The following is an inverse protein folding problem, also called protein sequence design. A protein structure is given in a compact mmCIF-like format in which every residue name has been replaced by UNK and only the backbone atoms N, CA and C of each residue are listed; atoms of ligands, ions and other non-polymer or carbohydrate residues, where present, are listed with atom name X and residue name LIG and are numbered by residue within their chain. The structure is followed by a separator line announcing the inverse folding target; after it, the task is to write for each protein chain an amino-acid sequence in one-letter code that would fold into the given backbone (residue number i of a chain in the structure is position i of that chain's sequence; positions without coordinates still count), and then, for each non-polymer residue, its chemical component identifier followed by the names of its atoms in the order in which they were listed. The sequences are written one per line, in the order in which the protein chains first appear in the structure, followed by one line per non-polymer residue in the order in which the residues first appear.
data_IF_011757596331
#
_entry.id   IF_011757596331
#
_cell.length_a   1.000
_cell.length_b   1.000
_cell.length_c   1.000
_cell.angle_alpha   90.00
_cell.angle_beta   90.00
_cell.angle_gamma   90.00
#
_symmetry.space_group_name_H-M   'P 1'
#
loop_
_entity.id
_entity.type
_entity.pdbx_description
1 polymer ?
#
# COMPACT_ATOMS: atom_id res chain seq x y z
N UNK A 1 24.09 -4.35 -28.47
CA UNK A 1 23.45 -5.20 -27.39
C UNK A 1 23.33 -5.74 -26.65
N UNK A 2 22.57 -5.95 -25.84
CA UNK A 2 22.36 -5.83 -24.22
C UNK A 2 22.99 -7.30 -23.53
N UNK A 3 23.95 -7.49 -23.08
CA UNK A 3 24.22 -8.88 -22.86
C UNK A 3 23.62 -9.22 -21.60
N UNK A 4 22.82 -9.61 -21.25
CA UNK A 4 22.07 -10.37 -20.29
C UNK A 4 22.96 -11.24 -19.67
N UNK A 5 22.89 -11.72 -18.57
CA UNK A 5 23.97 -12.22 -17.38
C UNK A 5 23.11 -13.40 -17.34
N UNK A 6 23.89 -14.47 -17.01
CA UNK A 6 23.61 -15.70 -16.38
C UNK A 6 23.00 -15.67 -15.03
N UNK A 7 22.63 -16.22 -14.33
CA UNK A 7 21.76 -16.84 -13.03
C UNK A 7 22.71 -17.54 -12.37
N UNK A 8 23.06 -17.18 -10.94
CA UNK A 8 23.95 -18.22 -10.01
C UNK A 8 23.36 -19.43 -10.59
N UNK A 9 24.19 -20.56 -9.96
CA UNK A 9 24.59 -22.06 -10.14
C UNK A 9 23.44 -22.68 -9.39
N UNK A 10 23.22 -24.02 -9.39
CA UNK A 10 22.57 -24.56 -8.54
C UNK A 10 21.34 -24.45 -7.99
N UNK A 11 20.35 -23.26 -8.53
CA UNK A 11 19.18 -23.18 -8.44
C UNK A 11 18.29 -23.55 -9.69
N UNK A 12 16.87 -24.57 -9.52
CA UNK A 12 16.26 -25.09 -10.41
C UNK A 12 15.19 -24.19 -10.79
N UNK A 13 15.11 -23.56 -11.96
CA UNK A 13 13.97 -23.14 -12.30
C UNK A 13 12.68 -24.15 -12.37
N UNK A 14 11.57 -23.58 -11.62
CA UNK A 14 10.31 -24.55 -11.69
C UNK A 14 9.23 -24.27 -12.74
N UNK A 15 9.70 -23.46 -13.47
CA UNK A 15 8.95 -23.67 -14.86
C UNK A 15 9.88 -24.57 -15.99
N UNK A 16 11.25 -24.25 -16.07
CA UNK A 16 11.99 -24.74 -17.57
C UNK A 16 12.23 -26.23 -16.43
N UNK A 17 12.73 -26.64 -15.34
CA UNK A 17 12.48 -27.64 -14.58
C UNK A 17 14.18 -28.41 -14.66
N UNK A 18 15.30 -26.91 -15.00
CA UNK A 18 16.82 -26.86 -15.32
C UNK A 18 17.63 -25.99 -14.27
N UNK A 19 18.51 -25.89 -14.42
CA UNK A 19 19.14 -24.90 -13.96
C UNK A 19 19.21 -23.47 -14.12
N UNK A 20 19.04 -22.56 -13.48
CA UNK A 20 18.86 -21.50 -13.71
C UNK A 20 19.69 -20.70 -14.24
N UNK A 21 20.91 -20.78 -14.49
CA UNK A 21 22.82 -20.72 -15.11
C UNK A 21 22.48 -21.40 -16.46
N UNK A 22 21.54 -21.65 -16.89
CA UNK A 22 21.46 -22.51 -18.27
C UNK A 22 20.05 -21.60 -19.05
N UNK A 23 19.04 -21.42 -18.10
CA UNK A 23 17.79 -20.56 -18.86
C UNK A 23 17.35 -19.32 -18.47
N UNK A 24 18.09 -18.66 -17.66
CA UNK A 24 17.99 -17.87 -17.11
C UNK A 24 17.56 -16.22 -18.17
N UNK A 25 18.59 -16.32 -18.29
CA UNK A 25 19.47 -15.36 -19.77
C UNK A 25 18.61 -15.41 -21.23
N UNK A 26 17.94 -16.24 -21.13
CA UNK A 26 16.79 -16.72 -22.53
C UNK A 26 15.55 -16.36 -21.88
N UNK A 27 15.47 -15.91 -20.75
CA UNK A 27 13.62 -16.01 -20.28
C UNK A 27 13.47 -14.61 -19.81
N UNK A 28 12.18 -14.26 -20.59
CA UNK A 28 11.61 -13.16 -20.69
C UNK A 28 11.45 -12.24 -19.27
N UNK A 29 10.92 -13.36 -18.22
CA UNK A 29 11.03 -12.86 -17.25
C UNK A 29 12.27 -12.91 -16.21
N UNK A 30 13.40 -12.53 -16.65
CA UNK A 30 14.77 -12.49 -15.82
C UNK A 30 14.71 -10.64 -16.47
N UNK A 31 14.57 -10.35 -15.64
CA UNK A 31 14.69 -9.00 -15.41
C UNK A 31 15.82 -8.14 -14.68
N UNK A 32 16.34 -6.94 -15.27
CA UNK A 32 16.82 -6.45 -13.90
C UNK A 32 16.19 -5.56 -13.35
N UNK A 33 16.31 -5.41 -12.14
CA UNK A 33 15.75 -4.94 -10.89
C UNK A 33 16.68 -3.55 -10.70
N UNK A 34 15.76 -2.36 -10.92
CA UNK A 34 16.67 -0.77 -10.31
C UNK A 34 15.73 -0.21 -9.13
N UNK A 35 15.95 -0.22 -8.15
CA UNK A 35 15.57 0.89 -7.07
C UNK A 35 16.12 1.05 -5.90
N UNK A 36 15.58 1.87 -4.92
CA UNK A 36 15.32 1.93 -3.73
C UNK A 36 14.63 0.53 -3.04
N UNK A 37 15.20 -0.34 -2.41
CA UNK A 37 14.66 -1.47 -1.24
C UNK A 37 13.68 -0.82 -0.52
N UNK A 38 12.46 -1.14 -0.73
CA UNK A 38 11.23 -0.40 0.16
C UNK A 38 11.60 -0.75 1.85
N UNK A 39 12.38 -1.74 2.27
CA UNK A 39 12.43 -1.96 3.61
C UNK A 39 13.79 -1.54 4.17
N UNK A 40 15.12 -2.14 3.19
CA UNK A 40 16.24 -1.79 4.08
C UNK A 40 16.81 -0.40 3.24
N UNK A 41 16.34 0.53 2.85
CA UNK A 41 16.75 1.32 2.02
C UNK A 41 18.17 1.25 0.63
N UNK A 42 18.30 0.36 1.25
CA UNK A 42 19.43 -0.36 0.08
C UNK A 42 19.34 -0.09 -1.87
N UNK A 43 20.48 0.15 -2.29
CA UNK A 43 19.85 0.26 -3.97
C UNK A 43 20.42 -1.11 -4.61
N UNK A 44 19.34 -1.37 -5.29
CA UNK A 44 19.01 -3.13 -6.32
C UNK A 44 19.52 -2.34 -6.62
N UNK A 45 20.51 -3.49 -8.06
CA UNK A 45 21.17 -3.09 -9.45
C UNK A 45 21.71 -4.88 -9.49
N UNK A 46 20.60 -5.59 -9.48
CA UNK A 46 20.66 -6.98 -10.06
C UNK A 46 20.02 -7.44 -10.73
N UNK A 47 20.04 -8.17 -11.51
CA UNK A 47 18.74 -9.54 -12.25
C UNK A 47 19.01 -10.17 -11.62
N UNK A 48 17.48 -10.33 -11.74
CA UNK A 48 16.44 -11.39 -10.87
C UNK A 48 14.97 -12.09 -11.70
N UNK A 49 14.52 -13.05 -11.26
CA UNK A 49 13.22 -13.49 -11.84
C UNK A 49 12.67 -13.18 -11.55
N UNK A 50 11.06 -12.31 -12.15
CA UNK A 50 9.89 -11.60 -11.68
C UNK A 50 8.96 -12.50 -11.02
N UNK A 51 9.28 -13.78 -11.34
CA UNK A 51 8.14 -14.68 -10.28
C UNK A 51 8.85 -14.75 -8.90
N UNK A 52 10.17 -14.72 -8.88
CA UNK A 52 10.86 -14.61 -7.42
C UNK A 52 10.52 -13.70 -6.90
N UNK A 53 10.39 -12.22 -7.32
CA UNK A 53 9.98 -11.18 -6.74
C UNK A 53 8.46 -11.38 -6.19
N UNK A 54 7.68 -12.29 -6.70
CA UNK A 54 6.75 -11.94 -6.14
C UNK A 54 6.06 -11.87 -4.98
N UNK A 55 6.28 -12.72 -4.03
CA UNK A 55 6.50 -12.90 -2.93
C UNK A 55 6.66 -11.47 -1.69
N UNK A 56 8.20 -10.73 -2.53
CA UNK A 56 8.58 -9.41 -1.61
C UNK A 56 7.51 -8.72 -2.12
N UNK A 57 6.79 -9.08 -3.14
CA UNK A 57 5.81 -7.42 -3.73
C UNK A 57 4.26 -7.43 -3.26
N UNK A 58 3.90 -9.08 -2.85
CA UNK A 58 2.99 -9.42 -2.13
C UNK A 58 3.03 -8.68 -0.89
N UNK A 59 3.75 -8.61 -0.35
CA UNK A 59 4.08 -8.35 1.37
C UNK A 59 4.01 -6.93 1.29
N UNK A 60 4.87 -6.54 0.38
CA UNK A 60 5.19 -4.80 0.17
C UNK A 60 3.57 -3.84 -0.01
N UNK A 61 3.06 -4.32 -1.10
CA UNK A 61 1.60 -4.23 -1.18
C UNK A 61 0.62 -4.57 -0.31
N UNK A 62 0.42 -5.17 0.77
CA UNK A 62 0.43 -5.89 1.67
C UNK A 62 0.83 -4.17 3.09
N UNK A 63 1.56 -3.77 2.92
CA UNK A 63 2.13 -2.93 4.13
C UNK A 63 1.29 -1.75 3.67
N UNK A 64 1.62 -1.52 2.24
CA UNK A 64 1.21 -0.29 1.95
C UNK A 64 -0.73 -0.46 1.80
N UNK A 65 -1.31 -1.42 1.55
CA UNK A 65 -2.58 -1.42 2.23
C UNK A 65 -3.18 -1.23 3.57
N UNK A 66 -2.44 -1.66 4.24
CA UNK A 66 -2.47 -1.19 5.87
C UNK A 66 -1.92 0.40 6.14
N UNK A 67 -1.11 0.92 5.45
CA UNK A 67 -0.76 2.26 5.21
C UNK A 67 -2.31 3.00 5.41
N UNK A 68 -3.19 2.26 4.37
CA UNK A 68 -3.59 3.69 3.30
C UNK A 68 -5.19 3.49 4.14
N UNK A 69 -5.07 1.88 4.73
CA UNK A 69 -6.47 1.39 5.81
C UNK A 69 -6.15 2.00 7.02
N UNK A 70 -5.16 2.91 7.49
CA UNK A 70 -4.99 3.29 8.46
C UNK A 70 -6.11 4.54 7.95
N UNK A 71 -5.02 5.61 7.64
CA UNK A 71 -5.41 6.87 6.69
C UNK A 71 -7.12 7.03 6.31
N UNK A 72 -7.84 6.11 5.92
CA UNK A 72 -9.15 5.81 6.17
C UNK A 72 -9.87 5.57 7.43
N UNK A 73 -9.64 5.11 8.11
CA UNK A 73 -9.73 4.79 9.78
C UNK A 73 -10.01 6.47 10.19
N UNK A 74 -8.75 6.56 9.86
CA UNK A 74 -8.34 8.22 10.48
C UNK A 74 -9.47 9.62 9.73
N UNK A 75 -9.95 8.99 8.71
CA UNK A 75 -10.86 9.83 8.07
C UNK A 75 -12.19 10.03 8.75
N UNK A 76 -12.46 8.56 8.43
CA UNK A 76 -13.76 8.03 9.63
C UNK A 76 -13.87 8.71 10.69
N UNK A 77 -12.91 8.43 11.47
CA UNK A 77 -12.92 9.60 12.56
C UNK A 77 -13.04 10.97 12.92
N UNK A 78 -12.87 11.58 12.20
CA UNK A 78 -12.55 13.12 11.35
C UNK A 78 -14.13 13.60 10.95
N UNK A 79 -14.61 12.38 10.37
CA UNK A 79 -16.29 12.75 9.37
C UNK A 79 -17.04 12.60 10.65
N UNK A 80 -16.86 11.91 11.43
CA UNK A 80 -17.89 11.38 12.83
C UNK A 80 -17.91 12.43 13.66
N UNK A 81 -16.55 13.16 14.40
CA UNK A 81 -16.30 13.95 15.06
C UNK A 81 -17.55 14.94 14.51
N UNK A 82 -17.08 15.64 13.03
CA UNK A 82 -17.51 16.60 12.44
C UNK A 82 -18.80 16.59 12.69
N UNK A 83 -19.58 15.45 12.06
CA UNK A 83 -20.83 15.32 12.16
C UNK A 83 -21.23 15.47 13.70
N UNK A 84 -20.81 15.09 14.77
CA UNK A 84 -21.21 15.00 16.02
C UNK A 84 -21.09 16.71 16.65
N UNK A 85 -20.54 17.28 15.99
CA UNK A 85 -20.00 19.00 16.01
C UNK A 85 -21.36 19.49 15.62
N UNK A 86 -21.43 19.15 14.21
CA UNK A 86 -22.87 19.56 13.51
C UNK A 86 -23.79 19.58 14.34
N UNK A 87 -24.37 18.04 14.38
CA UNK A 87 -25.57 18.20 14.79
C UNK A 87 -25.61 18.87 16.95
N UNK A 88 -24.60 18.59 17.38
CA UNK A 88 -24.70 19.29 18.91
C UNK A 88 -25.14 20.62 18.32
N UNK A 89 -24.48 21.71 17.35
CA UNK A 89 -24.69 22.99 17.30
C UNK A 89 -26.29 23.40 16.82
N UNK A 90 -26.89 22.64 16.20
CA UNK A 90 -28.20 22.10 15.85
C UNK A 90 -28.61 22.27 16.89
N UNK A 91 -29.06 21.47 17.79
CA UNK A 91 -29.59 21.42 18.99
C UNK A 91 -29.53 22.29 19.67
N UNK A 92 -27.77 23.07 20.02
CA UNK A 92 -27.89 23.75 20.85
C UNK A 92 -28.86 25.29 20.19
N UNK A 93 -28.67 25.64 19.16
CA UNK A 93 -29.82 26.23 18.36
C UNK A 93 -31.00 26.23 18.67
N UNK A 94 -31.12 25.12 18.68
CA UNK A 94 -32.93 24.89 18.98
C UNK A 94 -33.27 24.86 20.31
N UNK A 95 -32.40 24.98 20.99
CA UNK A 95 -32.61 24.85 22.27
C UNK A 95 -33.12 26.26 22.98
N UNK A 96 -31.92 27.25 22.21
CA UNK A 96 -31.89 28.39 22.46
C UNK A 96 -33.38 29.65 21.82
N UNK A 97 -33.90 28.87 20.60
CA UNK A 97 -35.23 29.26 19.68
C UNK A 97 -35.89 29.01 20.58
N UNK A 98 -36.18 27.56 21.43
CA UNK A 98 -37.56 27.07 22.65
C UNK A 98 -37.53 28.00 23.60
N UNK A 99 -36.45 28.54 24.24
CA UNK A 99 -36.16 29.25 25.50
C UNK A 99 -36.75 30.85 25.42
N UNK A 100 -36.02 31.45 23.81
CA UNK A 100 -36.64 32.55 23.36
C UNK A 100 -38.41 32.84 23.16
N UNK A 101 -39.00 31.64 22.70
CA UNK A 101 -40.41 31.48 22.37
C UNK A 101 -40.89 31.23 23.80
N UNK A 102 -40.47 30.74 24.53
CA UNK A 102 -41.25 30.18 26.22
C UNK A 102 -41.06 31.75 27.02
N UNK A 103 -40.09 32.39 26.43
CA UNK A 103 -39.50 33.45 27.65
C UNK A 103 -41.00 35.02 26.99
N UNK A 104 -41.10 35.20 25.34
CA UNK A 104 -41.97 35.47 25.23
C UNK A 104 -43.97 35.52 25.43
N UNK A 105 -44.18 34.40 26.37
CA UNK A 105 -45.18 33.78 26.60
C UNK A 105 -45.56 34.08 27.80
N UNK A 106 -44.75 34.62 28.67
CA UNK A 106 -44.61 35.25 29.80
C UNK A 106 -44.77 36.55 29.86
#
# INVERSE_FOLDING_TARGET
MIKIPHADEGGICPLHREDMSKVCHRCPWWTLVRGKNPQSEEMIDDWRCAVALLPMLLVENAQMQRQTGAAIETFRNDVVSGVVQAVSHAADNAGRLIDARNNRRQ
#
